data_IF_444308568921
#
_entry.id   IF_444308568921
#
_cell.length_a   1.000
_cell.length_b   1.000
_cell.length_c   1.000
_cell.angle_alpha   90.00
_cell.angle_beta   90.00
_cell.angle_gamma   90.00
#
_symmetry.space_group_name_H-M   'P 1'
#
loop_
_entity.id
_entity.type
_entity.pdbx_description
1 polymer ?
#
# COMPACT_ATOMS: atom_id res chain seq x y z
N UNK A 1 24.86 -31.59 -21.99
CA UNK A 1 26.05 -30.92 -22.40
C UNK A 1 27.38 -31.90 -21.65
N UNK A 2 28.64 -32.16 -22.29
CA UNK A 2 29.40 -32.94 -22.12
C UNK A 2 30.38 -32.10 -20.61
N UNK A 3 29.75 -31.07 -20.37
CA UNK A 3 30.95 -30.11 -19.64
C UNK A 3 30.04 -29.95 -17.95
N UNK A 4 29.26 -30.80 -17.86
CA UNK A 4 28.45 -30.71 -16.86
C UNK A 4 27.99 -29.07 -16.18
N UNK A 5 28.21 -28.24 -17.06
CA UNK A 5 27.09 -27.02 -16.81
C UNK A 5 26.37 -26.97 -16.83
N UNK A 6 24.89 -26.26 -15.86
CA UNK A 6 23.69 -26.60 -16.86
C UNK A 6 23.35 -25.43 -18.06
N UNK A 7 22.85 -25.78 -19.26
CA UNK A 7 22.82 -24.92 -20.23
C UNK A 7 21.41 -24.22 -19.97
N UNK A 8 20.44 -24.74 -19.48
CA UNK A 8 19.06 -24.17 -18.80
C UNK A 8 18.53 -24.62 -18.16
N UNK A 9 17.75 -23.62 -17.63
CA UNK A 9 17.25 -23.41 -16.42
C UNK A 9 15.13 -23.36 -16.43
N UNK A 10 14.68 -24.51 -15.79
CA UNK A 10 13.19 -23.86 -15.33
C UNK A 10 13.03 -23.48 -14.57
N UNK A 11 12.67 -22.36 -14.44
CA UNK A 11 11.48 -21.50 -13.41
C UNK A 11 10.34 -22.20 -13.41
N UNK A 12 9.61 -22.56 -12.53
CA UNK A 12 7.85 -22.48 -11.84
C UNK A 12 7.71 -21.07 -11.01
N UNK A 13 6.89 -20.74 -11.75
CA UNK A 13 6.48 -19.40 -10.67
C UNK A 13 4.92 -19.69 -10.37
N UNK A 14 3.97 -19.37 -8.92
CA UNK A 14 2.63 -19.61 -8.50
C UNK A 14 2.81 -18.38 -8.78
N UNK A 15 0.89 -17.84 -9.34
CA UNK A 15 0.26 -16.68 -9.22
C UNK A 15 -1.28 -17.12 -8.71
N UNK A 16 -1.99 -16.46 -7.79
CA UNK A 16 -3.13 -16.01 -7.71
C UNK A 16 -4.13 -14.96 -8.81
N UNK A 17 -4.80 -15.81 -9.66
CA UNK A 17 -6.05 -15.02 -10.29
C UNK A 17 -7.23 -15.05 -9.56
N UNK A 18 -7.81 -13.55 -9.17
CA UNK A 18 -9.11 -13.42 -8.60
C UNK A 18 -10.09 -13.38 -10.00
N UNK A 19 -10.97 -13.73 -9.37
CA UNK A 19 -12.43 -13.26 -10.55
C UNK A 19 -13.16 -12.42 -9.75
N UNK A 20 -13.53 -11.59 -10.55
CA UNK A 20 -14.93 -10.73 -10.50
C UNK A 20 -15.05 -9.99 -11.30
N UNK A 21 -16.01 -8.75 -11.01
CA UNK A 21 -16.29 -7.95 -11.87
C UNK A 21 -15.69 -6.30 -11.20
N UNK A 22 -15.30 -5.37 -12.05
CA UNK A 22 -14.63 -4.20 -11.54
C UNK A 22 -16.02 -3.63 -11.17
N UNK A 23 -15.99 -2.47 -9.90
CA UNK A 23 -16.90 -1.92 -9.50
C UNK A 23 -16.32 -0.66 -8.96
N UNK A 24 -16.85 0.44 -8.65
CA UNK A 24 -16.52 1.52 -8.37
C UNK A 24 -17.47 2.53 -7.15
N UNK A 25 -17.50 3.12 -6.33
CA UNK A 25 -18.11 3.54 -4.99
C UNK A 25 -16.97 5.27 -5.28
N UNK A 26 -18.04 5.72 -4.90
CA UNK A 26 -16.74 7.08 -4.82
C UNK A 26 -17.76 7.88 -2.80
N UNK A 27 -16.95 8.30 -1.96
CA UNK A 27 -17.28 8.77 -0.87
C UNK A 27 -16.63 10.01 -0.25
N UNK A 28 -17.69 10.31 0.35
CA UNK A 28 -17.42 11.95 0.15
C UNK A 28 -16.73 12.15 1.92
N UNK A 29 -15.23 12.69 1.97
CA UNK A 29 -14.65 12.99 3.42
C UNK A 29 -14.85 14.13 3.64
N UNK A 30 -15.14 14.39 5.45
CA UNK A 30 -15.45 15.74 5.39
C UNK A 30 -13.98 15.93 6.37
N UNK A 31 -13.88 16.79 7.40
CA UNK A 31 -12.86 17.42 8.40
C UNK A 31 -12.27 15.60 8.54
N UNK A 32 -10.83 15.90 9.19
CA UNK A 32 -10.14 14.93 9.10
C UNK A 32 -10.43 14.49 10.77
N UNK A 33 -10.63 12.93 10.05
CA UNK A 33 -10.45 11.91 11.42
C UNK A 33 -9.81 10.28 11.94
N UNK A 34 -8.78 10.86 12.58
CA UNK A 34 -8.43 10.32 12.95
C UNK A 34 -8.27 8.87 12.81
N UNK A 35 -7.49 7.51 12.02
CA UNK A 35 -7.83 6.27 11.98
C UNK A 35 -9.63 5.72 11.44
N UNK A 36 -9.66 6.98 10.25
CA UNK A 36 -11.07 7.03 9.55
C UNK A 36 -11.33 5.64 8.83
N UNK A 37 -12.29 5.14 9.62
CA UNK A 37 -12.84 3.96 8.43
C UNK A 37 -14.21 4.15 7.72
N UNK A 38 -14.10 3.78 6.70
CA UNK A 38 -14.74 4.16 5.53
C UNK A 38 -15.24 2.92 5.31
N UNK A 39 -16.64 2.50 5.04
CA UNK A 39 -17.40 1.52 4.28
C UNK A 39 -17.14 1.00 2.35
N UNK A 40 -16.41 0.70 2.25
CA UNK A 40 -16.75 0.49 0.90
C UNK A 40 -17.84 -0.31 -0.13
N UNK A 41 -18.17 -1.42 0.46
CA UNK A 41 -19.45 -2.19 -0.03
C UNK A 41 -19.78 -3.20 0.89
N UNK A 42 -21.46 -3.41 0.73
CA UNK A 42 -21.59 -4.53 1.89
C UNK A 42 -21.67 -5.88 0.94
N UNK A 43 -21.63 -6.15 -0.40
CA UNK A 43 -21.31 -7.39 -1.08
C UNK A 43 -19.76 -8.08 -0.78
N UNK A 44 -19.71 -8.79 -1.32
CA UNK A 44 -18.15 -9.32 -0.85
C UNK A 44 -17.05 -8.95 -1.68
N UNK A 45 -16.10 -7.97 -1.24
CA UNK A 45 -15.19 -7.52 -2.54
C UNK A 45 -13.84 -8.52 -1.84
N UNK A 46 -13.65 -8.62 -3.66
CA UNK A 46 -12.43 -9.55 -3.56
C UNK A 46 -10.81 -8.79 -3.36
N UNK A 47 -10.94 -8.01 -3.98
CA UNK A 47 -10.00 -6.83 -3.76
C UNK A 47 -10.16 -5.58 -3.97
N UNK A 48 -9.04 -4.20 -3.65
CA UNK A 48 -9.28 -3.18 -3.80
C UNK A 48 -8.16 -2.99 -4.81
N UNK A 49 -8.62 -2.15 -6.11
CA UNK A 49 -7.87 -2.16 -7.24
C UNK A 49 -7.02 -0.78 -7.23
N UNK A 50 -7.51 0.32 -6.73
CA UNK A 50 -6.75 1.49 -6.63
C UNK A 50 -7.86 2.95 -5.67
N UNK A 51 -7.14 3.35 -5.04
CA UNK A 51 -7.99 4.52 -4.72
C UNK A 51 -7.28 5.82 -4.75
N UNK A 52 -8.19 6.79 -4.87
CA UNK A 52 -7.82 8.09 -5.62
C UNK A 52 -8.91 9.02 -4.53
N UNK A 53 -7.93 10.04 -4.27
CA UNK A 53 -8.61 11.29 -4.01
C UNK A 53 -9.11 12.11 -4.62
N UNK A 54 -9.77 13.54 -4.37
CA UNK A 54 -10.17 14.33 -5.73
C UNK A 54 -9.38 14.88 -6.24
N UNK A 55 -8.15 14.82 -5.93
CA UNK A 55 -6.87 15.74 -5.86
C UNK A 55 -5.99 15.18 -7.20
N UNK A 56 -6.27 13.43 -6.98
CA UNK A 56 -5.81 13.14 -7.84
C UNK A 56 -4.90 11.97 -7.32
N UNK A 57 -4.49 12.43 -5.90
CA UNK A 57 -3.14 11.58 -4.86
C UNK A 57 -3.72 9.86 -4.86
N UNK A 58 -3.23 8.59 -5.11
CA UNK A 58 -3.77 7.53 -4.91
C UNK A 58 -3.21 7.33 -3.44
N UNK A 59 -3.92 6.67 -2.96
CA UNK A 59 -3.55 6.03 -1.48
C UNK A 59 -3.13 4.08 -2.06
N UNK A 60 -2.18 3.61 -1.13
CA UNK A 60 -1.73 2.37 -0.96
C UNK A 60 -2.23 1.50 -0.22
N UNK A 61 -2.54 -0.08 -0.68
CA UNK A 61 -2.43 -0.70 0.44
C UNK A 61 -1.68 -1.52 1.18
N UNK A 62 -1.42 -1.66 2.55
CA UNK A 62 -0.54 -2.10 3.26
C UNK A 62 -1.29 -3.23 4.47
N UNK A 63 -0.28 -4.14 4.61
CA UNK A 63 -0.98 -5.10 5.82
C UNK A 63 -1.33 -4.45 6.90
N UNK A 64 -0.50 -3.46 7.32
CA UNK A 64 -0.31 -2.49 8.69
C UNK A 64 -0.07 -1.13 8.58
N UNK A 65 -0.74 0.08 9.13
CA UNK A 65 -0.73 1.26 9.21
C UNK A 65 0.87 1.69 9.33
N UNK A 66 1.63 1.17 9.81
CA UNK A 66 3.07 1.31 10.19
C UNK A 66 3.55 0.94 9.08
N UNK A 67 3.52 0.22 8.21
CA UNK A 67 4.51 -0.15 6.72
C UNK A 67 4.57 0.88 5.67
N UNK A 68 5.40 1.78 5.82
CA UNK A 68 5.73 3.05 5.44
C UNK A 68 6.33 2.63 4.19
N UNK A 69 6.92 1.67 3.39
CA UNK A 69 7.36 1.14 2.12
C UNK A 69 6.37 -0.07 1.47
N UNK A 70 6.18 0.35 0.48
CA UNK A 70 5.44 -0.38 -0.96
C UNK A 70 6.47 -0.55 -2.02
N UNK A 71 6.24 -1.89 -2.38
CA UNK A 71 7.30 -1.97 -3.63
C UNK A 71 6.38 -1.48 -5.11
N UNK A 72 6.75 -0.75 -5.43
CA UNK A 72 6.25 -0.50 -6.95
C UNK A 72 6.22 -1.09 -7.91
N UNK A 73 6.07 -1.88 -9.50
CA UNK A 73 6.52 -2.52 -10.39
C UNK A 73 6.70 -1.03 -11.22
N UNK A 74 8.19 -1.34 -12.14
CA UNK A 74 8.60 -0.39 -12.37
C UNK A 74 9.07 -1.38 -14.12
N UNK A 75 8.58 -0.18 -15.17
CA UNK A 75 9.43 -1.13 -16.69
C UNK A 75 10.98 -0.84 -16.73
N UNK A 76 11.91 -2.02 -16.81
CA UNK A 76 13.13 -1.82 -16.90
C UNK A 76 13.68 -1.53 -17.74
N UNK A 77 14.71 -0.50 -18.02
CA UNK A 77 15.63 0.11 -18.63
C UNK A 77 16.16 -0.76 -19.53
N UNK A 78 16.73 -1.92 -18.58
CA UNK A 78 17.72 -3.06 -19.33
C UNK A 78 17.29 -4.16 -19.88
N UNK A 79 16.35 -4.67 -19.94
CA UNK A 79 15.65 -5.46 -19.97
C UNK A 79 16.07 -6.22 -21.51
N UNK A 80 16.76 -5.86 -21.94
CA UNK A 80 17.17 -6.05 -23.63
C UNK A 80 18.69 -6.59 -23.15
N UNK A 81 19.23 -6.19 -22.00
CA UNK A 81 20.62 -7.24 -21.35
C UNK A 81 20.20 -8.12 -20.29
N UNK A 82 19.90 -8.22 -19.86
CA UNK A 82 19.30 -9.25 -18.49
C UNK A 82 17.88 -9.73 -18.65
N UNK A 83 17.10 -9.57 -19.83
CA UNK A 83 16.07 -10.17 -20.07
C UNK A 83 14.75 -10.01 -18.88
N UNK A 84 14.75 -9.60 -17.67
CA UNK A 84 13.71 -9.31 -17.08
C UNK A 84 12.83 -7.79 -17.59
N UNK A 85 11.78 -8.09 -17.56
CA UNK A 85 10.72 -7.13 -18.18
C UNK A 85 10.50 -5.74 -17.34
N UNK A 86 10.53 -6.06 -15.78
CA UNK A 86 10.55 -5.13 -14.91
C UNK A 86 10.76 -5.79 -13.55
N UNK A 87 11.19 -4.03 -12.37
CA UNK A 87 12.17 -4.51 -11.17
C UNK A 87 10.75 -3.51 -10.25
N UNK A 88 11.23 -4.48 -9.36
CA UNK A 88 10.45 -3.77 -7.78
C UNK A 88 10.91 -2.61 -7.50
N UNK A 89 10.47 -1.57 -7.24
CA UNK A 89 11.21 -0.31 -6.61
C UNK A 89 10.56 -0.30 -4.98
N UNK A 90 11.08 0.41 -4.08
CA UNK A 90 10.75 0.81 -2.78
C UNK A 90 10.22 2.52 -3.29
N UNK A 91 8.73 2.49 -2.40
CA UNK A 91 7.76 3.91 -2.46
C UNK A 91 7.56 4.06 -1.33
N UNK A 92 7.69 4.86 -1.29
CA UNK A 92 7.30 5.54 0.67
C UNK A 92 5.84 6.14 0.57
N UNK A 93 4.99 5.10 0.99
CA UNK A 93 3.53 5.03 0.76
C UNK A 93 3.20 6.32 1.96
N UNK A 94 3.31 7.79 2.04
CA UNK A 94 2.43 8.68 2.91
C UNK A 94 1.13 8.10 3.51
N UNK A 95 0.22 8.21 2.09
CA UNK A 95 -1.06 8.07 1.72
C UNK A 95 -1.50 6.17 1.95
N UNK A 96 -1.51 5.62 2.60
CA UNK A 96 -2.01 4.27 2.55
C UNK A 96 -3.40 3.95 3.80
N UNK A 97 -3.74 2.68 3.36
CA UNK A 97 -4.72 1.98 3.91
C UNK A 97 -4.71 0.52 4.35
N UNK A 98 -5.32 0.06 5.16
CA UNK A 98 -6.03 -1.58 5.39
C UNK A 98 -7.24 -1.88 5.35
N UNK A 99 -7.08 -2.84 4.67
CA UNK A 99 -8.66 -3.29 4.12
C UNK A 99 -9.04 -4.22 5.41
N UNK A 100 -10.20 -4.19 6.03
CA UNK A 100 -10.97 -5.52 6.98
C UNK A 100 -12.21 -5.03 6.54
N UNK A 101 -12.71 -7.02 6.24
CA UNK A 101 -13.33 -7.63 6.15
C UNK A 101 -14.62 -7.85 7.80
N UNK A 102 -15.31 -7.80 7.45
CA UNK A 102 -16.63 -7.73 8.44
C UNK A 102 -17.60 -8.93 7.95
N UNK A 103 -18.41 -9.66 8.73
CA UNK A 103 -19.98 -9.89 8.73
C UNK A 103 -20.83 -8.44 7.48
N UNK A 104 -20.40 -7.28 8.08
CA UNK A 104 -21.20 -6.31 7.64
C UNK A 104 -20.83 -5.37 6.05
N UNK A 105 -19.36 -5.90 5.77
CA UNK A 105 -18.75 -5.44 4.80
C UNK A 105 -17.71 -5.17 4.45
N UNK A 106 -16.80 -5.01 3.46
CA UNK A 106 -15.58 -4.51 3.93
C UNK A 106 -15.57 -2.76 3.74
N UNK A 107 -14.50 -2.79 4.37
CA UNK A 107 -13.73 -1.38 5.31
C UNK A 107 -12.57 -1.13 4.94
N UNK A 108 -12.21 0.12 4.35
CA UNK A 108 -10.90 0.74 4.45
C UNK A 108 -10.78 1.94 5.73
N UNK A 109 -9.60 1.51 6.79
CA UNK A 109 -8.67 2.08 7.33
C UNK A 109 -7.91 2.51 6.92
N UNK A 110 -7.95 4.22 7.59
CA UNK A 110 -6.66 4.63 7.23
C UNK A 110 -6.18 5.69 7.99
N UNK A 111 -5.01 6.35 7.98
CA UNK A 111 -4.08 6.67 9.07
C UNK A 111 -4.36 7.68 9.81
N UNK A 112 -3.68 8.10 10.28
CA UNK A 112 -3.79 9.22 11.88
C UNK A 112 -3.77 10.41 11.25
N UNK A 113 -2.45 10.70 10.52
CA UNK A 113 -1.64 11.97 10.00
C UNK A 113 -2.68 13.00 9.14
N UNK A 114 -2.66 14.27 8.76
CA UNK A 114 -2.97 15.24 8.23
C UNK A 114 -1.63 15.98 7.43
N UNK A 115 -1.87 16.45 6.36
CA UNK A 115 -1.42 16.72 5.34
C UNK A 115 -0.66 17.97 5.63
N UNK A 116 -1.90 19.11 6.83
CA UNK A 116 -1.15 20.25 7.01
C UNK A 116 -0.12 19.87 8.50
N UNK A 117 -0.33 18.69 8.91
CA UNK A 117 1.03 18.48 9.68
C UNK A 117 2.29 18.04 9.39
N UNK A 118 2.19 17.46 8.47
CA UNK A 118 3.59 17.09 7.57
C UNK A 118 4.63 18.26 7.22
N UNK A 119 4.36 19.24 7.14
CA UNK A 119 4.68 20.68 6.80
C UNK A 119 5.34 20.63 7.66
N UNK A 120 4.55 20.99 8.75
CA UNK A 120 5.39 21.22 10.14
C UNK A 120 6.73 20.70 10.44
N UNK A 121 6.64 19.19 10.37
CA UNK A 121 7.78 18.50 10.60
C UNK A 121 8.31 18.23 9.12
N UNK A 122 8.38 18.94 8.35
CA UNK A 122 9.14 18.58 6.88
C UNK A 122 10.80 18.84 7.35
N UNK A 123 11.23 19.05 8.29
CA UNK A 123 12.75 19.02 9.11
C UNK A 123 13.24 18.00 9.26
N UNK A 124 14.02 16.77 8.18
CA UNK A 124 14.63 15.64 8.35
C UNK A 124 15.12 15.70 9.49
N UNK A 125 15.05 15.49 11.01
CA UNK A 125 15.96 15.23 12.09
C UNK A 125 16.83 14.94 11.71
N UNK A 126 18.55 16.00 11.92
CA UNK A 126 19.65 15.83 11.27
C UNK A 126 20.35 14.16 12.05
N UNK A 127 19.80 14.06 12.80
CA UNK A 127 19.99 13.33 13.65
C UNK A 127 20.42 11.98 13.20
N UNK A 128 19.12 11.29 12.57
CA UNK A 128 18.34 10.11 11.98
C UNK A 128 19.21 10.14 10.43
N UNK A 129 19.50 11.21 9.94
CA UNK A 129 20.48 11.41 8.74
C UNK A 129 21.77 10.64 9.40
N UNK A 130 22.75 11.25 9.76
CA UNK A 130 23.67 11.31 9.92
C UNK A 130 24.09 9.94 10.72
N UNK A 131 22.88 9.44 11.48
CA UNK A 131 23.57 7.77 12.28
C UNK A 131 23.45 6.66 10.99
N UNK A 132 22.60 6.79 9.93
CA UNK A 132 22.38 5.81 8.87
C UNK A 132 23.49 5.79 8.09
N UNK A 133 24.39 6.62 7.83
CA UNK A 133 25.85 6.69 6.85
C UNK A 133 26.74 6.31 7.36
N UNK A 134 27.43 6.21 9.01
CA UNK A 134 28.51 5.65 9.29
C UNK A 134 28.46 4.21 9.39
N UNK A 135 27.27 3.38 9.21
CA UNK A 135 27.15 1.69 10.13
C UNK A 135 27.94 1.48 11.48
N UNK A 136 27.62 2.73 12.01
CA UNK A 136 27.13 2.58 13.78
C UNK A 136 26.30 2.79 14.44
N UNK A 137 25.70 1.24 14.89
CA UNK A 137 24.25 1.36 15.77
C UNK A 137 24.86 2.13 16.93
N UNK A 138 24.38 3.53 17.00
CA UNK A 138 24.16 4.12 18.18
C UNK A 138 22.93 3.58 18.84
N UNK A 139 22.60 3.16 19.88
CA UNK A 139 21.96 3.13 21.06
C UNK A 139 21.50 4.30 21.58
N UNK A 140 20.74 4.91 20.46
CA UNK A 140 20.25 6.38 21.27
C UNK A 140 19.80 6.18 22.73
N UNK A 141 19.86 6.87 24.01
CA UNK A 141 19.30 6.84 24.96
C UNK A 141 17.71 7.61 24.65
N UNK A 142 17.37 7.32 23.72
CA UNK A 142 15.49 8.20 23.61
C UNK A 142 15.14 7.24 23.85
N UNK A 143 14.62 7.52 25.34
CA UNK A 143 13.19 6.37 26.13
C UNK A 143 11.92 7.10 24.81
N UNK A 144 11.40 5.73 24.58
CA UNK A 144 10.40 5.41 23.48
C UNK A 144 9.21 6.23 23.85
N UNK A 145 8.93 7.09 23.22
CA UNK A 145 7.55 8.17 23.43
C UNK A 145 6.67 7.89 23.15
N UNK A 146 5.67 7.19 23.26
CA UNK A 146 4.21 6.63 22.77
C UNK A 146 3.67 8.22 22.05
N UNK A 147 3.63 9.25 22.66
CA UNK A 147 3.13 10.68 22.25
C UNK A 147 3.87 10.82 20.81
N UNK A 148 5.05 10.80 20.63
CA UNK A 148 5.93 11.03 19.58
C UNK A 148 5.38 10.12 18.79
N UNK A 149 4.80 9.24 18.19
CA UNK A 149 4.73 8.22 17.24
C UNK A 149 3.09 8.84 16.66
N UNK A 150 2.33 9.42 17.98
CA UNK A 150 0.82 10.32 17.54
C UNK A 150 0.87 11.31 16.49
N UNK A 151 2.01 12.11 17.29
CA UNK A 151 2.67 13.17 16.03
C UNK A 151 2.91 13.26 14.82
N UNK A 152 3.25 12.34 14.44
CA UNK A 152 4.26 11.75 13.06
C UNK A 152 2.89 10.97 11.91
N UNK A 153 3.49 11.27 10.86
CA UNK A 153 2.82 10.50 9.58
C UNK A 153 3.01 8.57 9.69
N UNK A 154 3.74 8.34 10.92
CA UNK A 154 4.01 7.04 10.85
C UNK A 154 2.85 5.95 10.74
N UNK A 155 1.70 6.19 11.01
CA UNK A 155 0.33 5.30 10.55
C UNK A 155 0.20 5.87 9.27
N UNK A 156 0.74 7.11 8.45
CA UNK A 156 -0.24 7.23 7.48
C UNK A 156 -1.07 8.40 7.47
N UNK A 157 -1.30 8.97 6.55
CA UNK A 157 -2.17 10.00 6.02
C UNK A 157 -3.84 9.52 6.40
N UNK A 158 -4.49 10.47 6.74
CA UNK A 158 -6.33 10.45 6.48
C UNK A 158 -6.54 11.60 5.88
N UNK A 159 -7.62 10.78 4.80
CA UNK A 159 -8.06 11.75 3.92
C UNK A 159 -8.50 12.47 4.44
N UNK A 160 -8.90 14.02 3.96
CA UNK A 160 -9.74 15.17 4.44
C UNK A 160 -10.04 16.17 3.73
N UNK A 161 -11.71 16.27 4.01
CA UNK A 161 -12.46 17.19 2.96
C UNK A 161 -11.84 16.79 1.24
N UNK A 162 -12.24 15.71 1.05
CA UNK A 162 -12.26 15.21 -0.41
C UNK A 162 -13.26 14.30 -0.57
N UNK A 163 -13.77 13.82 -1.80
CA UNK A 163 -14.26 12.46 -2.27
C UNK A 163 -13.53 11.60 -2.65
N UNK A 164 -13.21 10.37 -2.22
CA UNK A 164 -12.54 9.42 -2.37
C UNK A 164 -13.30 8.38 -3.40
N UNK A 165 -12.69 8.06 -4.52
CA UNK A 165 -12.76 7.20 -5.72
C UNK A 165 -11.98 5.50 -5.35
N UNK A 166 -13.18 4.90 -4.77
CA UNK A 166 -12.69 3.36 -4.56
C UNK A 166 -13.33 2.48 -5.72
N UNK A 167 -12.25 1.84 -6.12
CA UNK A 167 -12.44 0.75 -7.68
C UNK A 167 -12.09 -0.56 -6.88
N UNK A 168 -12.86 -1.22 -6.85
CA UNK A 168 -12.65 -2.65 -6.27
C UNK A 168 -13.41 -3.96 -7.00
N UNK A 169 -12.64 -5.42 -6.70
CA UNK A 169 -13.29 -6.12 -7.62
C UNK A 169 -14.37 -6.74 -6.51
N UNK A 170 -15.31 -7.45 -6.98
CA UNK A 170 -16.57 -8.04 -6.77
C UNK A 170 -16.96 -9.13 -7.15
N UNK A 171 -17.53 -10.14 -6.50
CA UNK A 171 -17.97 -11.68 -7.02
C UNK A 171 -19.15 -11.57 -6.65
N UNK A 172 -20.09 -10.91 -7.63
CA UNK A 172 -21.26 -11.16 -6.97
C UNK A 172 -22.25 -11.97 -7.92
N UNK A 173 -22.03 -13.12 -8.36
CA UNK A 173 -22.33 -13.97 -9.26
C UNK A 173 -21.73 -15.41 -8.35
N UNK A 174 -23.02 -16.68 -8.25
CA UNK A 174 -22.89 -17.84 -7.88
C UNK A 174 -22.01 -18.60 -8.92
N UNK A 175 -21.99 -17.86 -10.06
CA UNK A 175 -20.86 -19.02 -10.90
C UNK A 175 -19.61 -18.17 -11.35
N UNK A 176 -18.86 -19.03 -9.93
CA UNK A 176 -17.22 -18.43 -9.38
C UNK A 176 -16.46 -19.51 -10.39
N UNK A 177 -16.70 -20.62 -10.43
CA UNK A 177 -16.17 -21.86 -11.54
C UNK A 177 -15.93 -21.78 -12.60
N UNK A 178 -14.83 -21.16 -13.32
CA UNK A 178 -14.85 -22.21 -14.72
C UNK A 178 -14.99 -23.47 -14.62
N UNK A 179 -15.85 -24.35 -15.70
CA UNK A 179 -16.17 -25.22 -15.73
C UNK A 179 -14.74 -26.01 -16.30
N UNK A 180 -13.91 -27.00 -15.30
CA UNK A 180 -12.90 -27.38 -15.66
C UNK A 180 -13.42 -28.49 -17.27
N UNK A 181 -12.85 -28.22 -18.24
CA UNK A 181 -12.86 -28.95 -19.31
C UNK A 181 -11.28 -30.20 -19.45
#
# INVERSE_FOLDING_TARGET
>A
DNTGKPTEYAMRSFGQIKSGVEFYTEIDVGEQIKFLKVRVSTAAVNEIISVFDSEGHQYYQVDNLSQEVVYLEQSNPNVTSDGVRSILKPFIASRRFVVEQDQNGTYLQFGYGSETQIDQFGLADPSQVVLKMNGKNYITDTAFDPNRFLGTDKFGIAPENTTLKIIFGSNDSNDVNLPIN
#
